data_IF_848184584908
#
_entry.id   IF_848184584908
#
_cell.length_a   1.000
_cell.length_b   1.000
_cell.length_c   1.000
_cell.angle_alpha   90.00
_cell.angle_beta   90.00
_cell.angle_gamma   90.00
#
_symmetry.space_group_name_H-M   'P 1'
#
loop_
_entity.id
_entity.type
_entity.pdbx_description
1 polymer ?
#
# COMPACT_ATOMS: atom_id res chain seq x y z
N UNK A 1 11.28 5.93 14.01
CA UNK A 1 10.52 6.96 12.76
C UNK A 1 11.12 7.83 12.70
N UNK A 2 11.07 8.83 13.73
CA UNK A 2 11.45 10.96 12.99
C UNK A 2 12.87 10.38 11.54
N UNK A 3 13.60 9.74 11.53
CA UNK A 3 15.17 9.20 11.24
C UNK A 3 14.54 8.99 9.71
N UNK A 4 13.31 8.30 9.84
CA UNK A 4 13.16 7.90 8.60
C UNK A 4 12.30 8.84 7.76
N UNK A 5 11.18 9.69 8.43
CA UNK A 5 10.56 10.84 7.43
C UNK A 5 11.49 12.18 7.42
N UNK A 6 12.36 12.43 8.01
CA UNK A 6 13.74 12.85 8.03
C UNK A 6 14.52 12.75 6.68
N UNK A 7 14.58 11.51 6.70
CA UNK A 7 15.23 11.41 5.52
C UNK A 7 14.33 11.26 3.89
N UNK A 8 13.56 10.77 4.03
CA UNK A 8 11.93 11.24 3.15
C UNK A 8 12.27 12.54 2.86
N UNK A 9 11.65 13.09 3.58
CA UNK A 9 11.29 14.65 3.71
C UNK A 9 12.60 15.77 2.76
N UNK A 10 13.76 14.66 3.35
CA UNK A 10 14.93 15.93 2.35
C UNK A 10 16.02 15.17 1.42
N UNK A 11 14.68 14.05 0.83
CA UNK A 11 15.77 13.75 -0.84
C UNK A 11 15.43 14.48 -1.49
N UNK A 12 16.27 13.98 -2.44
CA UNK A 12 16.36 15.21 -3.32
C UNK A 12 14.93 15.26 -4.24
N UNK A 13 14.19 14.18 -4.53
CA UNK A 13 13.33 13.97 -5.15
C UNK A 13 12.33 14.39 -4.29
N UNK A 14 11.96 14.75 -3.29
CA UNK A 14 10.76 15.19 -2.24
C UNK A 14 11.22 16.61 -2.13
N UNK A 15 12.50 17.16 -2.39
CA UNK A 15 13.15 18.89 -2.55
C UNK A 15 12.14 18.85 -3.56
N UNK A 16 12.89 18.61 -4.79
CA UNK A 16 12.51 18.92 -6.31
C UNK A 16 11.39 19.02 -6.65
N UNK A 17 10.09 18.13 -6.47
CA UNK A 17 8.85 18.08 -6.38
C UNK A 17 8.59 19.34 -5.57
N UNK A 18 8.91 19.86 -4.30
CA UNK A 18 7.97 20.57 -3.57
C UNK A 18 8.90 21.97 -4.18
N UNK A 19 9.86 22.07 -4.85
CA UNK A 19 10.35 23.35 -5.74
C UNK A 19 9.62 22.99 -7.11
N UNK A 20 8.65 22.22 -7.34
CA UNK A 20 7.49 22.46 -8.32
C UNK A 20 6.50 22.78 -7.77
N UNK A 21 6.27 23.13 -6.56
CA UNK A 21 4.62 23.38 -6.09
C UNK A 21 4.17 21.83 -5.77
N UNK A 22 4.32 20.62 -5.79
CA UNK A 22 4.28 19.25 -5.52
C UNK A 22 4.40 18.89 -4.03
N UNK A 23 3.79 19.21 -3.65
CA UNK A 23 4.21 18.77 -2.02
C UNK A 23 3.69 17.85 -1.84
N UNK A 24 5.31 16.88 -1.17
CA UNK A 24 5.38 15.10 -0.55
C UNK A 24 6.17 15.13 0.49
N UNK A 25 6.30 16.20 1.21
CA UNK A 25 6.68 16.25 2.69
C UNK A 25 5.50 15.58 3.51
N UNK A 26 6.02 15.05 4.18
CA UNK A 26 5.26 14.35 5.43
C UNK A 26 5.37 14.89 6.91
N UNK A 27 4.20 14.91 7.70
CA UNK A 27 4.43 15.39 9.14
C UNK A 27 5.72 14.47 10.14
N UNK A 28 6.20 15.34 10.45
CA UNK A 28 7.92 15.38 11.33
C UNK A 28 7.14 14.02 12.40
N UNK A 29 5.78 14.20 13.31
CA UNK A 29 5.60 13.42 13.97
C UNK A 29 4.65 12.19 13.40
N UNK A 30 4.55 12.11 12.43
CA UNK A 30 3.50 11.19 11.80
C UNK A 30 4.26 9.94 12.47
N UNK A 31 3.43 9.45 13.01
CA UNK A 31 3.22 7.74 13.90
C UNK A 31 2.37 6.85 13.56
N UNK A 32 2.95 6.07 13.30
CA UNK A 32 2.22 4.23 12.71
C UNK A 32 1.63 4.01 13.89
N UNK A 33 0.46 3.70 13.89
CA UNK A 33 -0.18 3.39 14.99
C UNK A 33 -1.45 2.15 13.75
N UNK A 34 -2.10 1.33 15.04
CA UNK A 34 -3.02 0.35 14.61
C UNK A 34 -4.58 1.19 14.33
N UNK A 35 -5.32 0.77 13.85
CA UNK A 35 -6.60 1.22 13.27
C UNK A 35 -6.28 3.10 12.84
N UNK A 36 -5.56 3.27 12.28
CA UNK A 36 -4.99 4.86 12.31
C UNK A 36 -5.67 5.05 10.51
N UNK A 37 -6.54 4.08 10.18
CA UNK A 37 -6.81 4.26 8.62
C UNK A 37 -7.73 5.74 8.53
N UNK A 38 -9.10 5.85 9.54
CA UNK A 38 -9.76 7.21 9.61
C UNK A 38 -8.76 8.64 9.30
N UNK A 39 -7.59 8.84 10.13
CA UNK A 39 -6.79 9.80 9.72
C UNK A 39 -6.07 9.67 8.42
N UNK A 40 -5.55 8.69 8.39
CA UNK A 40 -4.82 8.45 6.91
C UNK A 40 -5.50 8.85 6.13
N UNK A 41 -6.65 8.67 5.49
CA UNK A 41 -7.54 9.00 4.22
C UNK A 41 -7.52 9.72 4.23
N UNK A 42 -7.51 11.21 4.82
CA UNK A 42 -7.47 12.13 4.78
C UNK A 42 -6.58 12.92 4.20
N UNK A 43 -4.76 12.00 3.67
CA UNK A 43 -3.87 12.56 2.98
C UNK A 43 -3.35 11.32 2.27
N UNK A 44 -3.26 11.26 1.09
CA UNK A 44 -2.89 11.01 0.20
C UNK A 44 -1.81 10.18 0.05
N UNK A 45 -1.03 11.48 0.32
CA UNK A 45 0.72 11.26 0.59
C UNK A 45 0.86 10.53 1.57
N UNK A 46 0.26 10.61 3.15
CA UNK A 46 0.72 9.99 4.26
C UNK A 46 0.14 8.31 4.48
N UNK A 47 -0.75 8.34 3.38
CA UNK A 47 -1.14 6.89 3.10
C UNK A 47 -0.54 6.17 2.82
N UNK A 48 -0.12 7.00 1.22
CA UNK A 48 1.13 6.10 0.13
C UNK A 48 2.04 5.93 1.12
N UNK A 49 2.57 6.48 2.00
CA UNK A 49 4.06 6.40 2.58
C UNK A 49 3.39 5.44 3.50
N UNK A 50 3.10 5.55 4.12
CA UNK A 50 2.51 4.34 5.34
C UNK A 50 2.29 3.03 4.49
N UNK A 51 1.49 2.73 3.46
CA UNK A 51 1.38 1.64 3.22
C UNK A 51 2.68 0.96 2.67
N UNK A 52 3.12 1.68 1.96
CA UNK A 52 4.66 1.09 1.20
C UNK A 52 5.46 0.72 2.43
N UNK A 53 5.66 1.64 3.35
CA UNK A 53 6.45 1.01 4.67
C UNK A 53 6.30 -0.30 4.93
N UNK A 54 5.23 -0.06 5.58
CA UNK A 54 4.28 -1.73 5.54
C UNK A 54 4.30 -2.79 4.89
N UNK A 55 4.13 -2.61 3.52
CA UNK A 55 4.95 -3.36 2.13
C UNK A 55 6.27 -3.79 2.58
N UNK A 56 7.17 -2.60 2.86
CA UNK A 56 8.64 -2.89 2.98
C UNK A 56 8.64 -4.30 4.39
N UNK A 57 7.81 -3.04 5.22
CA UNK A 57 8.40 -4.55 6.44
C UNK A 57 7.57 -5.34 6.37
N UNK A 58 7.07 -5.83 5.65
CA UNK A 58 6.72 -7.62 5.78
C UNK A 58 7.49 -8.05 4.61
N UNK A 59 7.55 -7.49 3.75
CA UNK A 59 8.85 -8.00 2.74
C UNK A 59 10.39 -7.97 3.11
N UNK A 60 10.58 -7.47 4.37
CA UNK A 60 12.27 -7.54 5.28
C UNK A 60 12.29 -8.70 5.99
N UNK A 61 10.70 -8.60 6.47
CA UNK A 61 10.38 -9.90 7.54
C UNK A 61 10.28 -11.07 7.01
N UNK A 62 10.76 -11.33 5.68
CA UNK A 62 9.94 -12.69 4.83
C UNK A 62 9.11 -13.13 4.90
N UNK A 63 7.92 -12.12 5.30
CA UNK A 63 6.40 -12.78 5.59
C UNK A 63 6.12 -12.22 3.43
N UNK A 64 5.15 -13.51 3.08
CA UNK A 64 5.14 -13.89 1.68
C UNK A 64 5.81 -12.93 0.88
N UNK A 65 7.62 -12.55 0.88
CA UNK A 65 8.50 -12.21 0.52
C UNK A 65 8.64 -12.51 -0.83
N UNK A 66 9.11 -11.30 -1.71
CA UNK A 66 9.18 -11.67 -3.01
C UNK A 66 10.91 -12.04 -3.68
N UNK A 67 10.94 -13.04 -3.88
CA UNK A 67 12.00 -13.86 -4.29
C UNK A 67 13.10 -13.56 -5.46
N UNK A 68 12.91 -12.64 -6.40
CA UNK A 68 13.57 -12.14 -7.43
C UNK A 68 13.65 -10.74 -7.63
N UNK A 69 14.70 -10.32 -8.02
CA UNK A 69 14.97 -8.49 -8.48
C UNK A 69 13.40 -7.96 -9.42
N UNK A 70 13.41 -9.13 -10.54
CA UNK A 70 12.47 -8.47 -11.44
C UNK A 70 10.76 -8.44 -10.98
N UNK A 71 10.81 -8.99 -9.44
CA UNK A 71 9.46 -8.98 -8.87
C UNK A 71 9.18 -7.57 -7.89
N UNK A 72 10.32 -6.78 -8.01
CA UNK A 72 10.51 -5.41 -7.37
C UNK A 72 9.92 -4.57 -7.48
N UNK A 73 9.83 -4.54 -9.36
CA UNK A 73 9.09 -3.46 -10.47
C UNK A 73 7.30 -4.01 -10.00
N UNK A 74 7.11 -4.97 -10.01
CA UNK A 74 5.41 -5.88 -9.67
C UNK A 74 5.25 -4.98 -8.06
N UNK A 75 6.12 -4.91 -7.20
CA UNK A 75 5.55 -4.47 -5.92
C UNK A 75 5.51 -3.05 -5.86
N UNK A 76 5.78 -2.09 -6.48
CA UNK A 76 5.29 -0.75 -6.98
C UNK A 76 4.13 -0.79 -7.23
N UNK A 77 3.28 -1.84 -8.00
CA UNK A 77 2.15 -1.47 -8.70
C UNK A 77 0.96 -2.14 -7.47
N UNK A 78 1.59 -3.17 -7.10
CA UNK A 78 1.15 -3.96 -5.81
C UNK A 78 0.70 -2.81 -4.82
N UNK A 79 1.64 -2.22 -4.56
CA UNK A 79 1.29 -0.79 -3.46
C UNK A 79 0.23 -0.10 -3.98
N UNK A 80 0.52 0.54 -5.09
CA UNK A 80 -0.52 1.27 -5.90
C UNK A 80 -1.73 1.01 -5.40
N UNK A 81 -2.21 -0.26 -6.54
CA UNK A 81 -3.34 -0.77 -6.16
C UNK A 81 -4.12 -1.43 -4.93
N UNK A 82 -2.73 -1.77 -3.99
CA UNK A 82 -3.57 -1.92 -2.29
C UNK A 82 -4.02 -0.18 -1.59
N UNK A 83 -3.31 0.95 -2.47
CA UNK A 83 -3.94 2.11 -2.20
C UNK A 83 -5.26 2.58 -2.20
N UNK A 84 -5.37 2.45 -4.07
CA UNK A 84 -6.86 2.68 -4.37
C UNK A 84 -7.86 1.92 -3.64
N UNK A 85 -7.67 0.39 -3.59
CA UNK A 85 -8.34 -0.73 -2.67
C UNK A 85 -9.15 0.09 -1.75
N UNK A 86 -8.32 0.56 -0.82
CA UNK A 86 -8.67 1.31 0.30
C UNK A 86 -10.27 2.08 0.58
N UNK A 87 -10.14 2.70 -0.69
CA UNK A 87 -11.92 3.09 -1.22
C UNK A 87 -12.87 2.65 -1.82
N UNK A 88 -12.51 0.83 -1.67
CA UNK A 88 -13.45 0.40 -1.94
C UNK A 88 -14.13 -0.76 -1.01
N UNK A 89 -15.34 -1.56 -1.45
CA UNK A 89 -15.56 -2.60 -0.41
C UNK A 89 -14.81 -3.50 -0.95
N UNK A 90 -14.40 -4.17 -1.62
CA UNK A 90 -13.77 -5.10 -1.98
C UNK A 90 -12.62 -5.22 -2.94
N UNK A 91 -11.74 -5.95 -2.53
CA UNK A 91 -10.28 -5.97 -3.45
C UNK A 91 -9.87 -7.47 -3.94
N UNK A 92 -10.18 -8.08 -5.54
CA UNK A 92 -9.65 -9.25 -5.46
C UNK A 92 -8.76 -9.23 -6.70
N UNK A 93 -7.57 -10.11 -5.95
CA UNK A 93 -6.85 -10.76 -6.79
C UNK A 93 -6.40 -11.97 -6.95
N UNK A 94 -5.51 -12.35 -7.95
CA UNK A 94 -5.20 -13.62 -8.07
C UNK A 94 -3.89 -14.24 -7.10
N UNK A 95 -3.19 -12.97 -6.90
CA UNK A 95 -2.27 -13.10 -6.34
C UNK A 95 -2.28 -13.33 -4.97
N UNK A 96 -1.69 -14.61 -4.71
CA UNK A 96 -1.99 -15.25 -3.23
C UNK A 96 -0.93 -14.28 -2.06
N UNK A 97 0.25 -14.01 -2.65
CA UNK A 97 1.18 -13.11 -1.50
C UNK A 97 1.18 -11.98 -1.55
N UNK A 98 0.37 -11.15 -2.90
CA UNK A 98 0.00 -10.14 -2.97
C UNK A 98 -1.74 -9.87 -1.39
N UNK A 99 -2.49 -10.80 -1.59
CA UNK A 99 -3.99 -11.06 -0.77
C UNK A 99 -3.49 -11.10 0.41
N UNK A 100 -2.01 -11.71 0.86
CA UNK A 100 -1.65 -12.05 2.43
C UNK A 100 -1.35 -10.73 2.79
N UNK A 101 -0.47 -10.06 2.30
CA UNK A 101 0.42 -8.68 2.20
C UNK A 101 -0.58 -7.71 2.79
N UNK A 102 -1.48 -7.75 2.08
CA UNK A 102 -2.68 -6.45 1.69
C UNK A 102 -3.47 -6.21 2.63
N UNK A 103 -4.32 -7.76 2.94
CA UNK A 103 -5.12 -8.57 4.01
C UNK A 103 -4.53 -7.88 5.35
N UNK A 104 -2.97 -8.03 6.05
CA UNK A 104 -2.39 -8.00 6.41
C UNK A 104 -2.19 -6.40 7.41
N UNK A 105 -1.77 -5.79 6.39
CA UNK A 105 -2.15 -4.22 6.63
C UNK A 105 -2.86 -3.60 6.74
N UNK A 106 -4.25 -3.61 6.06
CA UNK A 106 -5.58 -3.43 6.23
C UNK A 106 -6.15 -3.67 7.50
N UNK A 107 -5.78 -5.22 7.65
CA UNK A 107 -6.32 -5.00 9.56
C UNK A 107 -5.78 -4.69 10.62
N UNK A 108 -4.26 -4.37 10.09
CA UNK A 108 -3.05 -3.64 11.21
C UNK A 108 -4.04 -1.79 11.09
N UNK A 109 -4.36 -1.67 9.70
CA UNK A 109 -4.81 -0.27 9.94
C UNK A 109 -6.11 -0.04 9.95
N UNK A 110 -6.77 -1.02 10.21
CA UNK A 110 -7.90 -0.62 10.52
C UNK A 110 -9.06 -0.45 8.88
N UNK A 111 -8.44 -0.79 8.04
CA UNK A 111 -9.64 -0.78 6.17
C UNK A 111 -10.25 -1.78 6.65
N UNK A 112 -11.46 -0.79 6.18
CA UNK A 112 -12.67 -1.92 6.28
C UNK A 112 -12.87 -2.93 4.68
N UNK A 113 -12.40 -2.31 3.63
CA UNK A 113 -12.68 -2.51 2.67
C UNK A 113 -11.69 -4.36 3.01
N UNK A 114 -12.76 -5.74 2.21
CA UNK A 114 -12.32 -6.99 1.84
C UNK A 114 -11.34 -7.51 0.64
N UNK A 115 -9.97 -7.97 1.19
CA UNK A 115 -9.11 -8.56 0.52
C UNK A 115 -9.42 -10.39 0.07
N UNK A 116 -9.58 -10.39 -1.60
CA UNK A 116 -10.26 -11.64 -1.92
C UNK A 116 -9.55 -12.75 -2.38
N UNK A 117 -8.87 -13.42 -2.26
CA UNK A 117 -8.16 -14.53 -3.04
C UNK A 117 -9.37 -14.98 -4.54
N UNK A 118 -8.91 -14.41 -5.63
CA UNK A 118 -10.29 -14.81 -6.72
C UNK A 118 -9.21 -15.09 -7.58
N UNK A 119 -9.07 -17.09 -7.94
CA UNK A 119 -8.73 -17.59 -8.93
C UNK A 119 -8.87 -16.77 -10.53
N UNK A 120 -8.03 -16.62 -11.62
CA UNK A 120 -8.90 -16.03 -12.53
C UNK A 120 -9.61 -16.83 -13.21
N UNK A 121 -9.87 -18.06 -13.36
CA UNK A 121 -11.12 -18.87 -13.56
C UNK A 121 -12.24 -18.91 -12.90
N UNK A 122 -12.21 -18.05 -12.10
CA UNK A 122 -13.54 -17.71 -11.24
C UNK A 122 -13.87 -15.88 -11.60
N UNK A 123 -12.79 -15.26 -11.68
CA UNK A 123 -12.84 -14.29 -12.55
C UNK A 123 -13.85 -14.29 -13.67
N UNK A 124 -13.06 -14.62 -14.78
CA UNK A 124 -14.20 -14.83 -15.71
C UNK A 124 -15.23 -15.21 -15.70
N UNK A 125 -15.87 -16.32 -15.15
CA UNK A 125 -17.33 -16.63 -15.03
C UNK A 125 -18.03 -15.58 -14.05
N UNK A 126 -17.60 -14.34 -13.18
CA UNK A 126 -18.36 -13.35 -12.46
C UNK A 126 -18.23 -12.58 -13.62
N UNK A 127 -17.28 -11.97 -14.38
CA UNK A 127 -17.45 -11.43 -15.85
C UNK A 127 -18.35 -11.44 -16.71
N UNK A 128 -18.44 -12.90 -17.39
CA UNK A 128 -19.91 -13.52 -18.03
C UNK A 128 -20.90 -13.51 -17.94
N UNK A 129 -21.04 -14.14 -16.21
CA UNK A 129 -22.00 -14.38 -15.82
C UNK A 129 -22.70 -13.22 -15.71
N UNK A 130 -22.40 -11.40 -15.12
CA UNK A 130 -22.77 -10.32 -14.84
C UNK A 130 -23.24 -9.43 -16.42
N UNK A 131 -23.06 -9.93 -17.10
CA UNK A 131 -24.14 -9.88 -18.56
C UNK A 131 -25.38 -10.33 -18.60
#
# INVERSE_FOLDING_TARGET
MPQIINRHNFNVDTISLAMLGINKILPEDLQIQRGMYDELKKSHKALEFVVEILFRVLNISGYNADKEEATTISGIHDVTHAIYATKADKLFSSDKKFVNKCAAIYYFLGVKTQVVLCPQKEIAKILLESK
#
